data_IF_487751419565
#
_entry.id   IF_487751419565
#
_cell.length_a   1.000
_cell.length_b   1.000
_cell.length_c   1.000
_cell.angle_alpha   90.00
_cell.angle_beta   90.00
_cell.angle_gamma   90.00
#
_symmetry.space_group_name_H-M   'P 1'
#
loop_
_entity.id
_entity.type
_entity.pdbx_description
1 polymer ?
#
# COMPACT_ATOMS: atom_id res chain seq x y z
N UNK A 1 13.87 32.52 -6.27
CA UNK A 1 14.68 32.04 -7.39
C UNK A 1 15.28 30.41 -6.86
N UNK A 2 15.34 29.73 -5.55
CA UNK A 2 15.52 28.21 -5.22
C UNK A 2 14.07 27.76 -5.81
N UNK A 3 12.69 28.47 -5.64
CA UNK A 3 11.91 27.43 -5.49
C UNK A 3 11.81 27.53 -7.40
N UNK A 4 11.71 27.88 -8.10
CA UNK A 4 12.16 27.31 -9.36
C UNK A 4 13.15 26.57 -10.32
N UNK A 5 14.29 26.72 -9.50
CA UNK A 5 15.72 26.27 -9.35
C UNK A 5 14.74 24.41 -9.31
N UNK A 6 14.46 24.38 -7.82
CA UNK A 6 13.56 22.96 -7.61
C UNK A 6 12.76 22.50 -8.40
N UNK A 7 11.85 23.50 -8.77
CA UNK A 7 10.85 22.84 -9.44
C UNK A 7 11.50 22.30 -11.20
N UNK A 8 12.19 23.08 -11.75
CA UNK A 8 13.33 22.30 -12.87
C UNK A 8 13.96 21.08 -12.24
N UNK A 9 14.56 21.21 -11.21
CA UNK A 9 15.17 19.83 -11.20
C UNK A 9 14.39 19.04 -10.78
N UNK A 10 13.08 19.37 -10.46
CA UNK A 10 12.20 18.02 -10.14
C UNK A 10 11.54 17.28 -11.28
N UNK A 11 11.20 18.76 -12.37
CA UNK A 11 10.84 18.23 -13.13
C UNK A 11 11.85 17.59 -14.04
N UNK A 12 13.18 17.74 -14.12
CA UNK A 12 14.24 16.77 -15.56
C UNK A 12 14.38 15.45 -14.67
N UNK A 13 14.32 15.21 -13.23
CA UNK A 13 14.39 14.27 -12.95
C UNK A 13 13.03 13.20 -13.08
N UNK A 14 11.82 13.65 -13.20
CA UNK A 14 10.32 13.31 -13.31
C UNK A 14 10.56 12.64 -14.83
N UNK A 15 10.70 13.70 -15.83
CA UNK A 15 11.30 13.43 -17.53
C UNK A 15 12.13 12.39 -17.40
N UNK A 16 13.49 12.50 -17.09
CA UNK A 16 14.08 11.38 -16.96
C UNK A 16 14.37 9.56 -16.37
N UNK A 17 12.95 9.64 -15.45
CA UNK A 17 12.91 8.64 -14.51
C UNK A 17 11.70 7.84 -16.02
N UNK A 18 10.98 8.62 -16.21
CA UNK A 18 9.92 8.14 -17.27
C UNK A 18 10.57 7.98 -18.47
N UNK A 19 11.29 8.44 -19.15
CA UNK A 19 11.91 8.25 -20.04
C UNK A 19 13.02 7.02 -19.90
N UNK A 20 13.68 6.45 -18.74
CA UNK A 20 14.57 5.74 -18.53
C UNK A 20 14.11 4.34 -19.18
N UNK A 21 12.47 4.08 -18.84
CA UNK A 21 11.92 2.57 -19.08
C UNK A 21 12.24 2.39 -21.02
N UNK A 22 10.99 3.22 -21.91
CA UNK A 22 11.17 3.09 -22.78
C UNK A 22 13.07 3.35 -23.39
N UNK A 23 13.91 4.25 -22.71
CA UNK A 23 15.17 4.31 -22.88
C UNK A 23 15.82 2.80 -23.03
N UNK A 24 16.01 2.23 -22.02
CA UNK A 24 16.65 1.31 -21.33
C UNK A 24 15.90 -0.03 -22.19
N UNK A 25 14.42 -0.19 -22.05
CA UNK A 25 14.07 -1.33 -22.37
C UNK A 25 13.72 -1.57 -23.89
N UNK A 26 13.09 -0.39 -24.41
CA UNK A 26 12.76 -0.60 -25.92
C UNK A 26 11.58 -1.54 -26.19
N UNK A 27 11.85 -1.92 -27.16
CA UNK A 27 10.85 -2.86 -27.59
C UNK A 27 11.46 -4.31 -26.95
N UNK A 28 11.99 -4.37 -25.99
CA UNK A 28 12.17 -5.61 -24.81
C UNK A 28 10.78 -5.91 -23.55
N UNK A 29 10.97 -7.61 -23.93
CA UNK A 29 9.62 -7.98 -23.23
C UNK A 29 10.74 -8.42 -21.55
N UNK A 30 10.14 -7.50 -20.66
CA UNK A 30 10.48 -8.00 -19.37
C UNK A 30 10.34 -9.57 -18.97
N UNK A 31 11.42 -10.09 -18.37
CA UNK A 31 11.25 -11.34 -17.52
C UNK A 31 10.24 -11.68 -17.03
N UNK A 32 9.37 -13.42 -17.10
CA UNK A 32 8.48 -12.94 -16.17
C UNK A 32 8.38 -12.69 -14.96
N UNK A 33 10.06 -13.03 -14.85
CA UNK A 33 10.12 -12.52 -12.63
C UNK A 33 10.06 -10.87 -12.43
N UNK A 34 10.33 -10.21 -13.57
CA UNK A 34 10.42 -8.57 -13.36
C UNK A 34 9.03 -7.85 -13.17
N UNK A 35 8.33 -8.83 -14.15
CA UNK A 35 7.00 -8.29 -14.86
C UNK A 35 5.65 -8.59 -12.79
N UNK A 36 6.23 -10.16 -12.67
CA UNK A 36 5.44 -10.58 -11.34
C UNK A 36 5.86 -9.40 -10.12
N UNK A 37 7.47 -9.14 -10.27
CA UNK A 37 7.25 -8.40 -9.10
C UNK A 37 7.25 -6.80 -9.26
N UNK A 38 6.74 -6.22 -10.96
CA UNK A 38 5.94 -5.19 -10.89
C UNK A 38 4.49 -5.05 -10.47
N UNK A 39 4.09 -6.17 -10.69
CA UNK A 39 2.60 -6.61 -10.47
C UNK A 39 2.32 -6.74 -8.85
N UNK A 40 3.58 -6.66 -8.04
CA UNK A 40 3.14 -6.95 -6.48
C UNK A 40 3.77 -5.49 -5.48
N UNK A 41 4.23 -4.37 -6.53
CA UNK A 41 4.32 -3.02 -5.90
C UNK A 41 3.03 -1.98 -5.83
N UNK A 42 2.11 -2.69 -6.59
CA UNK A 42 0.92 -1.85 -5.94
C UNK A 42 0.27 -2.60 -4.59
N UNK A 43 0.20 -3.89 -4.30
CA UNK A 43 -0.24 -4.24 -2.75
C UNK A 43 0.74 -4.34 -2.06
N UNK A 44 1.99 -4.45 -2.64
CA UNK A 44 2.71 -4.36 -1.86
C UNK A 44 2.91 -2.58 -0.74
N UNK A 45 2.91 -1.78 -1.82
CA UNK A 45 2.79 -0.22 -1.41
C UNK A 45 1.52 -0.21 -0.03
N UNK A 46 0.67 -0.92 -1.07
CA UNK A 46 -0.85 -0.48 0.12
C UNK A 46 -0.61 -1.54 1.37
N UNK A 47 0.13 -2.45 1.20
CA UNK A 47 0.06 -3.15 2.58
C UNK A 47 1.63 -2.28 3.76
N UNK A 48 2.17 -1.43 2.86
CA UNK A 48 2.99 -0.97 3.76
C UNK A 48 2.33 0.32 4.14
N UNK A 49 1.56 1.03 3.70
CA UNK A 49 0.79 2.12 4.53
C UNK A 49 -0.16 1.50 5.19
N UNK A 50 -1.21 0.81 4.80
CA UNK A 50 -2.04 0.08 6.04
C UNK A 50 -0.69 -0.15 7.39
N UNK A 51 0.28 -0.24 7.56
CA UNK A 51 0.93 -1.19 8.50
C UNK A 51 1.69 0.17 9.33
N UNK A 52 2.44 1.29 8.33
CA UNK A 52 2.62 2.32 8.89
C UNK A 52 1.14 3.01 9.36
N UNK A 53 0.22 3.06 9.46
CA UNK A 53 -0.98 4.10 9.63
C UNK A 53 -1.57 2.64 11.17
N UNK A 54 -1.26 1.47 11.02
CA UNK A 54 -1.82 1.02 11.91
C UNK A 54 -0.73 1.01 13.39
N UNK A 55 0.74 1.23 12.98
CA UNK A 55 1.51 1.31 13.92
C UNK A 55 1.71 2.36 14.39
N UNK A 56 1.66 3.35 14.00
CA UNK A 56 1.65 5.14 14.18
C UNK A 56 3.17 5.32 14.28
N UNK A 57 3.41 6.45 14.40
CA UNK A 57 4.73 6.68 14.57
C UNK A 57 6.10 6.06 15.08
N UNK A 58 7.05 6.04 14.70
CA UNK A 58 7.87 5.31 15.16
C UNK A 58 7.76 4.33 15.48
N UNK A 59 6.77 3.33 15.46
CA UNK A 59 5.85 2.47 16.09
C UNK A 59 5.74 1.72 17.56
N UNK A 60 5.59 3.52 17.64
CA UNK A 60 4.45 3.72 18.92
C UNK A 60 3.16 3.96 19.36
N UNK A 61 2.91 3.53 18.28
CA UNK A 61 1.22 3.69 18.43
C UNK A 61 0.20 2.62 18.19
N UNK A 62 0.81 1.47 18.16
CA UNK A 62 0.17 -0.16 17.56
C UNK A 62 -1.21 -0.38 18.72
N UNK A 63 -1.98 0.06 17.50
CA UNK A 63 -3.77 0.02 17.95
C UNK A 63 -4.00 -1.38 17.66
N UNK A 64 -4.29 -2.26 18.76
CA UNK A 64 -4.69 -3.72 19.14
C UNK A 64 -6.11 -4.28 18.29
N UNK A 65 -6.88 -2.72 18.22
CA UNK A 65 -8.69 -3.18 18.12
C UNK A 65 -8.07 -2.91 16.82
N UNK A 66 -7.39 -2.34 15.78
CA UNK A 66 -6.98 -2.36 14.70
C UNK A 66 -6.72 -3.36 13.73
N UNK A 67 -5.68 -3.95 14.68
CA UNK A 67 -4.93 -5.20 14.13
C UNK A 67 -5.80 -6.74 14.60
N UNK A 68 -7.25 -6.57 15.45
CA UNK A 68 -7.79 -7.52 15.68
C UNK A 68 -8.80 -7.85 14.79
N UNK A 69 -9.21 -6.52 14.01
CA UNK A 69 -9.96 -5.77 12.88
C UNK A 69 -9.48 -6.69 11.84
N UNK A 70 -8.45 -6.45 11.16
CA UNK A 70 -7.73 -6.94 9.92
C UNK A 70 -7.80 -8.29 10.28
N UNK A 71 -7.01 -8.96 11.28
CA UNK A 71 -7.48 -10.18 11.65
C UNK A 71 -8.88 -11.05 11.29
N UNK A 72 -9.94 -10.37 11.57
CA UNK A 72 -10.93 -10.77 11.10
C UNK A 72 -11.42 -10.50 9.22
N UNK A 73 -10.84 -9.23 8.91
CA UNK A 73 -10.88 -9.45 7.18
C UNK A 73 -10.35 -10.62 7.25
N UNK A 74 -8.92 -11.32 7.41
CA UNK A 74 -8.11 -12.18 7.00
C UNK A 74 -8.69 -13.35 6.83
N UNK A 75 -9.13 -13.74 7.95
CA UNK A 75 -10.26 -14.76 8.07
C UNK A 75 -11.69 -14.69 7.30
N UNK A 76 -12.25 -13.59 7.13
CA UNK A 76 -13.51 -13.50 6.04
C UNK A 76 -13.04 -14.06 4.58
N UNK A 77 -11.96 -13.45 4.06
CA UNK A 77 -11.13 -14.07 2.98
C UNK A 77 -10.92 -15.11 2.50
N UNK A 78 -10.36 -15.71 3.64
CA UNK A 78 -9.65 -16.87 3.52
C UNK A 78 -11.17 -18.06 3.16
N UNK A 79 -12.50 -17.47 4.13
CA UNK A 79 -13.64 -17.80 3.77
C UNK A 79 -14.10 -17.94 2.68
N UNK A 80 -13.62 -16.94 1.90
CA UNK A 80 -14.77 -16.51 0.24
C UNK A 80 -15.57 -14.97 0.47
N UNK A 81 -15.61 -15.49 1.41
CA UNK A 81 -17.04 -13.71 1.68
C UNK A 81 -16.45 -12.83 0.86
N UNK A 82 -18.09 -11.99 0.36
CA UNK A 82 -17.50 -10.92 -0.67
C UNK A 82 -17.21 -9.49 0.24
N UNK A 83 -16.25 -9.42 -0.42
CA UNK A 83 -15.28 -8.23 -0.22
C UNK A 83 -16.13 -7.37 0.55
N UNK A 84 -17.60 -6.66 0.71
CA UNK A 84 -18.21 -6.03 1.31
C UNK A 84 -18.68 -6.60 2.46
N UNK A 85 -18.89 -7.78 2.48
CA UNK A 85 -18.83 -8.55 4.10
C UNK A 85 -17.65 -8.32 5.18
N UNK A 86 -16.82 -8.76 3.97
CA UNK A 86 -15.28 -9.00 5.02
C UNK A 86 -14.97 -7.31 5.48
N UNK A 87 -15.19 -6.41 4.82
CA UNK A 87 -15.33 -4.87 5.23
C UNK A 87 -15.69 -4.82 6.46
N UNK A 88 -17.42 -5.26 6.35
CA UNK A 88 -18.36 -5.04 7.63
C UNK A 88 -18.09 -5.75 8.52
N UNK A 89 -17.56 -6.79 8.32
CA UNK A 89 -17.02 -7.86 9.52
C UNK A 89 -15.89 -7.25 10.44
N UNK A 90 -14.66 -6.49 9.58
CA UNK A 90 -13.63 -5.46 10.17
C UNK A 90 -13.92 -5.00 10.63
N UNK A 91 -14.95 -3.88 10.31
CA UNK A 91 -15.63 -2.53 10.81
C UNK A 91 -16.37 -2.56 12.27
N UNK A 92 -17.38 -3.85 12.44
CA UNK A 92 -17.37 -4.63 13.01
C UNK A 92 -17.03 -4.75 14.32
N UNK A 93 -15.71 -5.60 14.23
CA UNK A 93 -15.00 -6.27 15.28
C UNK A 93 -14.37 -5.08 15.85
N UNK A 94 -13.36 -4.47 15.19
CA UNK A 94 -13.13 -2.81 15.40
C UNK A 94 -13.75 -2.38 16.25
N UNK A 95 -14.74 -1.96 15.83
CA UNK A 95 -16.03 -0.94 16.61
C UNK A 95 -16.57 -1.53 17.78
N UNK A 96 -17.02 -2.66 18.00
CA UNK A 96 -17.12 -3.48 19.04
C UNK A 96 -16.26 -3.35 20.00
N UNK A 97 -14.82 -3.72 19.81
CA UNK A 97 -13.72 -3.71 20.35
C UNK A 97 -13.36 -2.46 21.07
N UNK A 98 -13.39 -1.65 20.54
CA UNK A 98 -12.94 0.08 20.61
C UNK A 98 -14.72 0.49 21.79
N UNK A 99 -15.23 -0.50 21.75
CA UNK A 99 -16.83 0.50 22.42
C UNK A 99 -16.57 -0.46 23.87
N UNK A 100 -15.87 -1.04 23.81
CA UNK A 100 -15.74 -2.32 25.12
C UNK A 100 -14.83 -1.85 25.92
N UNK A 101 -13.67 -1.31 25.53
CA UNK A 101 -12.45 -0.91 25.92
C UNK A 101 -12.29 0.70 26.00
#
# INVERSE_FOLDING_TARGET
>A
MTLWITIVVVALISVGFKAAGPALLGDRELPPRLAGMIALLAPALLAGLVLTDITGPAWTGVDWTLCAGLAAIAVTYVLRVPALAAILCGVVVTAALRFLI
#
